data_IF_898827913043
#
_entry.id   IF_898827913043
#
_cell.length_a   1.000
_cell.length_b   1.000
_cell.length_c   1.000
_cell.angle_alpha   90.00
_cell.angle_beta   90.00
_cell.angle_gamma   90.00
#
_symmetry.space_group_name_H-M   'P 1'
#
loop_
_entity.id
_entity.type
_entity.pdbx_description
1 polymer ?
#
# COMPACT_ATOMS: atom_id res chain seq x y z
N UNK A 1 -17.64 15.40 -1.12
CA UNK A 1 -16.19 15.40 -0.88
C UNK A 1 -15.55 15.89 -2.04
N UNK A 2 -14.39 16.81 -1.36
CA UNK A 2 -13.23 17.56 -1.74
C UNK A 2 -12.73 16.87 -2.37
N UNK A 3 -11.59 17.22 -3.16
CA UNK A 3 -10.17 16.51 -3.90
C UNK A 3 -10.26 15.71 -4.48
N UNK A 4 -8.99 14.87 -5.36
CA UNK A 4 -9.11 14.15 -6.51
C UNK A 4 -8.84 12.84 -5.50
N UNK A 5 -9.84 11.75 -5.96
CA UNK A 5 -9.39 10.28 -5.46
C UNK A 5 -7.86 9.45 -6.07
N UNK A 6 -7.20 9.13 -5.44
CA UNK A 6 -6.14 8.43 -6.27
C UNK A 6 -6.17 7.44 -6.90
N UNK A 7 -5.57 7.18 -8.39
CA UNK A 7 -5.76 5.87 -9.18
C UNK A 7 -5.71 4.82 -8.47
N UNK A 8 -6.89 3.96 -8.39
CA UNK A 8 -6.77 2.50 -7.58
C UNK A 8 -6.62 2.37 -6.49
N UNK A 9 -7.58 3.59 -5.42
CA UNK A 9 -7.16 2.95 -4.28
C UNK A 9 -8.26 1.79 -3.82
N UNK A 10 -8.45 1.17 -2.78
CA UNK A 10 -8.89 0.30 -2.67
C UNK A 10 -8.63 -0.02 -1.05
N UNK A 11 -9.54 -0.37 -0.08
CA UNK A 11 -9.80 -0.53 0.90
C UNK A 11 -9.04 -2.07 0.92
N UNK A 12 -8.29 -2.59 1.27
CA UNK A 12 -7.66 -3.75 1.89
C UNK A 12 -8.65 -4.55 3.63
N UNK A 13 -8.15 -3.49 4.73
CA UNK A 13 -8.79 -3.91 5.58
C UNK A 13 -9.81 -2.46 5.71
N UNK A 14 -11.18 -2.46 6.01
CA UNK A 14 -12.03 -1.28 6.00
C UNK A 14 -11.47 -0.27 6.84
N UNK A 15 -11.12 0.71 6.35
CA UNK A 15 -10.84 2.06 7.63
C UNK A 15 -9.62 1.69 8.34
N UNK A 16 -8.76 0.65 7.76
CA UNK A 16 -7.40 0.44 8.62
C UNK A 16 -6.38 0.21 7.40
N UNK A 17 -6.51 -0.17 6.72
CA UNK A 17 -5.23 -0.69 5.34
C UNK A 17 -5.81 -0.41 3.59
N UNK A 18 -5.26 0.31 3.17
CA UNK A 18 -5.53 1.26 1.96
C UNK A 18 -4.21 0.87 0.85
N UNK A 19 -5.09 1.00 -0.30
CA UNK A 19 -3.63 0.38 -1.20
C UNK A 19 -4.28 1.34 -2.38
N UNK A 20 -3.02 2.20 -2.64
CA UNK A 20 -3.39 2.87 -3.96
C UNK A 20 -1.76 3.02 -5.20
N UNK A 21 -2.36 3.81 -6.08
CA UNK A 21 -1.19 4.05 -6.63
C UNK A 21 -0.28 5.29 -6.12
N UNK A 22 0.95 6.26 -6.66
CA UNK A 22 1.01 7.03 -6.21
C UNK A 22 0.32 8.18 -5.92
N UNK A 23 0.54 9.35 -5.26
CA UNK A 23 -0.09 10.20 -4.82
C UNK A 23 0.58 11.42 -6.08
N UNK A 24 0.25 12.16 -6.47
CA UNK A 24 0.62 12.84 -7.89
C UNK A 24 0.35 12.51 -8.97
N UNK A 25 -0.13 10.75 -9.22
CA UNK A 25 0.49 10.37 -10.22
C UNK A 25 1.79 9.79 -10.72
N UNK A 26 1.59 8.92 -11.88
CA UNK A 26 3.53 8.47 -12.52
C UNK A 26 3.52 9.89 -13.27
N UNK A 27 4.79 9.26 -13.27
CA UNK A 27 6.18 9.64 -14.02
C UNK A 27 6.89 11.10 -13.45
N UNK A 28 7.99 11.32 -13.94
CA UNK A 28 8.95 12.14 -13.15
C UNK A 28 9.08 13.65 -13.24
N UNK A 29 7.00 14.03 -14.05
CA UNK A 29 6.97 15.36 -13.73
C UNK A 29 6.38 16.26 -12.38
N UNK A 30 6.60 16.97 -11.25
CA UNK A 30 5.60 17.02 -10.21
C UNK A 30 4.49 17.45 -10.68
N UNK A 31 3.61 16.67 -10.18
CA UNK A 31 2.03 16.79 -9.98
C UNK A 31 1.68 18.05 -9.01
N UNK A 32 1.93 18.77 -8.71
CA UNK A 32 1.72 19.65 -7.05
C UNK A 32 0.08 19.06 -6.94
N UNK A 33 -0.54 20.04 -7.78
CA UNK A 33 -1.99 20.43 -7.89
C UNK A 33 -2.45 18.72 -7.74
N UNK A 34 -2.65 18.13 -8.00
CA UNK A 34 -3.08 16.64 -8.28
C UNK A 34 -2.82 16.22 -7.07
N UNK A 35 -1.23 16.33 -6.11
CA UNK A 35 -0.87 15.46 -5.13
C UNK A 35 -1.82 16.17 -4.01
N UNK A 36 -1.98 17.50 -3.98
CA UNK A 36 -2.48 18.52 -3.03
C UNK A 36 -4.19 17.77 -3.09
N UNK A 37 -4.91 17.58 -4.28
CA UNK A 37 -6.23 17.48 -4.15
C UNK A 37 -6.74 15.77 -3.69
N UNK A 38 -5.28 15.14 -4.02
CA UNK A 38 -5.57 13.85 -3.65
C UNK A 38 -5.08 13.66 -1.92
N UNK A 39 -3.78 14.14 -1.64
CA UNK A 39 -3.74 14.47 0.16
C UNK A 39 -5.46 14.99 0.87
N UNK A 40 -6.12 15.71 0.32
CA UNK A 40 -7.20 16.29 0.68
C UNK A 40 -8.16 15.28 0.94
N UNK A 41 -8.85 14.27 -0.41
CA UNK A 41 -9.42 13.47 -0.58
C UNK A 41 -8.87 12.17 0.29
N UNK A 42 -7.81 11.70 0.78
CA UNK A 42 -7.40 11.03 1.55
C UNK A 42 -7.58 11.14 3.41
N UNK A 43 -7.65 12.54 3.46
CA UNK A 43 -7.38 12.70 4.68
C UNK A 43 -9.09 12.63 5.36
N UNK A 44 -9.80 13.14 4.09
CA UNK A 44 -11.58 12.91 3.88
C UNK A 44 -11.59 11.40 4.20
N UNK A 45 -11.05 10.39 3.77
CA UNK A 45 -11.36 8.96 4.24
C UNK A 45 -10.68 8.86 5.61
N UNK A 46 -10.38 9.10 6.54
CA UNK A 46 -9.34 9.43 7.44
C UNK A 46 -8.14 8.64 7.23
N UNK A 47 -7.58 8.34 6.57
CA UNK A 47 -6.24 8.20 6.05
C UNK A 47 -5.20 8.76 6.62
N UNK A 48 -4.31 8.43 7.71
CA UNK A 48 -3.66 9.91 8.27
C UNK A 48 -2.06 9.09 8.56
N UNK A 49 -1.99 8.12 7.36
CA UNK A 49 -0.18 7.53 7.48
C UNK A 49 0.04 6.90 6.51
N UNK A 50 1.15 7.12 5.43
CA UNK A 50 1.48 6.61 3.88
C UNK A 50 3.22 5.50 4.66
N UNK A 51 2.38 4.74 3.43
CA UNK A 51 3.70 3.66 3.27
C UNK A 51 3.91 3.70 2.12
N UNK A 52 4.99 4.06 1.90
CA UNK A 52 5.55 4.54 0.48
C UNK A 52 6.75 3.37 -0.16
N UNK A 53 6.84 2.89 -0.89
CA UNK A 53 7.70 1.43 -1.56
C UNK A 53 8.06 2.08 -2.59
N UNK A 54 7.89 3.50 -3.24
CA UNK A 54 8.81 4.09 -4.25
C UNK A 54 10.46 4.30 -4.34
N UNK A 55 10.95 4.16 -4.87
CA UNK A 55 12.73 4.13 -5.01
C UNK A 55 13.09 5.57 -4.91
N UNK A 56 11.78 6.49 -4.91
CA UNK A 56 12.39 8.02 -4.63
C UNK A 56 11.75 8.37 -3.13
N UNK A 57 11.96 9.69 -2.24
CA UNK A 57 11.53 9.88 -1.48
C UNK A 57 10.59 11.16 -1.91
N UNK A 58 10.77 11.64 -2.96
CA UNK A 58 10.15 12.46 -3.97
C UNK A 58 8.53 13.06 -2.64
N UNK A 59 7.80 12.18 -2.51
CA UNK A 59 6.34 12.96 -1.99
C UNK A 59 6.15 12.43 -0.65
N UNK A 60 7.69 12.45 0.12
CA UNK A 60 7.89 12.14 1.61
C UNK A 60 7.16 13.58 2.57
N UNK A 61 8.00 14.75 1.94
CA UNK A 61 8.07 16.23 2.61
C UNK A 61 6.36 16.20 2.37
N UNK A 62 5.97 16.43 1.19
CA UNK A 62 4.45 16.83 1.26
C UNK A 62 3.66 15.92 2.57
N UNK A 63 3.67 15.01 2.52
CA UNK A 63 3.01 14.12 3.20
C UNK A 63 3.11 14.17 4.42
N UNK A 64 4.33 15.00 4.80
CA UNK A 64 4.60 14.90 6.64
C UNK A 64 4.34 16.72 6.82
N UNK A 65 4.04 17.81 5.79
CA UNK A 65 3.43 18.91 6.41
C UNK A 65 2.29 19.21 5.98
N UNK A 66 1.25 18.14 5.83
CA UNK A 66 -0.39 17.62 6.37
C UNK A 66 -0.32 16.69 7.60
N UNK A 67 0.52 16.45 8.14
CA UNK A 67 0.72 15.96 9.45
C UNK A 67 0.30 14.04 8.90
N UNK A 68 0.50 13.38 8.06
CA UNK A 68 0.79 12.27 8.03
C UNK A 68 1.88 11.44 8.51
N UNK A 69 1.55 10.60 9.24
CA UNK A 69 3.09 9.76 9.78
C UNK A 69 3.51 8.99 8.64
N UNK A 70 4.55 9.17 7.77
CA UNK A 70 5.41 8.59 6.61
C UNK A 70 6.59 7.59 6.89
N UNK A 71 6.58 6.38 6.56
CA UNK A 71 7.00 5.24 6.50
C UNK A 71 7.54 5.03 4.49
N UNK A 72 8.62 4.28 4.99
CA UNK A 72 9.29 4.64 3.48
C UNK A 72 10.29 3.60 3.20
N UNK A 73 10.23 2.78 2.43
CA UNK A 73 10.73 1.37 2.02
C UNK A 73 10.63 0.68 0.77
N UNK A 74 11.82 1.46 -0.04
CA UNK A 74 11.89 1.31 -1.58
C UNK A 74 12.20 -0.34 -1.84
N UNK A 75 11.12 -0.72 -3.18
CA UNK A 75 10.81 -1.82 -3.55
C UNK A 75 11.63 -1.46 -4.76
N UNK A 76 12.97 -2.60 -5.49
CA UNK A 76 13.54 -2.46 -6.81
C UNK A 76 12.96 -3.80 -7.10
N UNK A 77 13.11 -4.40 -8.97
CA UNK A 77 12.21 -4.99 -9.44
C UNK A 77 12.20 -6.37 -8.69
N UNK A 78 13.52 -6.44 -8.07
CA UNK A 78 13.87 -7.72 -7.64
C UNK A 78 13.44 -7.71 -5.59
N UNK A 79 12.14 -8.47 -5.21
CA UNK A 79 12.16 -8.10 -3.85
C UNK A 79 13.28 -9.32 -3.62
N UNK A 80 13.72 -8.87 -2.38
CA UNK A 80 15.05 -10.23 -2.10
C UNK A 80 14.36 -11.20 -0.74
N UNK A 81 14.49 -12.38 -0.51
CA UNK A 81 13.37 -13.17 0.41
C UNK A 81 13.40 -12.24 1.83
N UNK A 82 14.51 -11.71 1.98
CA UNK A 82 14.87 -11.09 3.62
C UNK A 82 14.08 -9.91 3.59
N UNK A 83 13.21 -9.19 2.23
CA UNK A 83 12.55 -7.79 2.12
C UNK A 83 11.46 -8.04 2.53
N UNK A 84 10.79 -9.49 2.39
CA UNK A 84 9.10 -9.31 2.48
C UNK A 84 9.01 -9.67 4.00
N UNK A 85 9.87 -10.50 4.68
CA UNK A 85 9.61 -10.27 6.14
C UNK A 85 10.22 -9.00 6.72
N UNK A 86 10.79 -7.80 6.53
CA UNK A 86 11.63 -6.74 7.06
C UNK A 86 9.70 -5.60 6.36
N UNK A 87 9.42 -5.82 5.24
CA UNK A 87 8.31 -5.08 5.07
C UNK A 87 7.17 -5.61 5.91
N UNK A 88 6.90 -7.18 6.24
CA UNK A 88 5.33 -7.39 6.85
C UNK A 88 5.47 -6.90 8.42
N UNK A 89 6.76 -7.30 9.00
CA UNK A 89 6.99 -6.65 10.40
C UNK A 89 6.89 -5.08 10.05
N UNK A 90 7.36 -4.39 9.44
CA UNK A 90 6.92 -3.05 9.44
C UNK A 90 5.66 -2.51 9.18
N UNK A 91 4.93 -2.73 8.38
CA UNK A 91 3.64 -2.64 7.85
C UNK A 91 2.50 -3.22 9.43
N UNK A 92 3.15 -4.39 10.25
CA UNK A 92 2.62 -4.83 11.14
C UNK A 92 3.04 -3.72 12.44
N UNK A 93 4.23 -3.04 12.75
CA UNK A 93 4.14 -2.35 13.80
C UNK A 93 3.90 -0.64 13.46
N UNK A 94 3.85 -0.27 12.22
CA UNK A 94 2.63 0.54 11.77
C UNK A 94 0.71 0.29 11.86
N UNK A 95 0.65 -0.89 12.07
CA UNK A 95 -0.82 -1.35 12.13
C UNK A 95 -1.04 -1.14 13.92
N UNK A 96 0.15 -1.52 14.62
CA UNK A 96 -0.13 -2.24 15.78
C UNK A 96 -0.86 -1.04 16.75
N UNK A 97 -0.58 0.28 15.65
CA UNK A 97 -1.03 1.95 17.01
C UNK A 97 -2.64 1.49 16.02
N UNK A 98 -4.01 1.52 17.01
CA UNK A 98 -5.23 1.49 16.81
C UNK A 98 -5.62 2.46 15.84
N UNK A 99 -5.08 4.16 16.30
CA UNK A 99 -5.42 4.77 15.39
C UNK A 99 -5.08 5.43 14.03
N UNK A 100 -4.32 4.50 13.70
CA UNK A 100 -3.49 4.51 12.23
C UNK A 100 -4.43 3.71 11.37
N UNK A 101 -4.96 4.82 10.25
CA UNK A 101 -5.08 4.30 9.27
C UNK A 101 -4.23 4.58 8.08
N UNK A 102 -3.85 3.26 7.54
CA UNK A 102 -2.44 3.50 6.10
C UNK A 102 -2.66 3.07 4.80
N UNK A 103 -2.34 3.79 4.42
CA UNK A 103 -2.17 3.60 2.86
C UNK A 103 -0.65 3.04 2.29
N UNK A 104 -0.77 2.39 1.74
CA UNK A 104 0.28 1.53 1.14
C UNK A 104 0.40 2.00 -0.24
N UNK A 105 1.52 2.63 -1.22
CA UNK A 105 1.20 2.95 -2.46
C UNK A 105 2.88 2.26 -3.25
N UNK A 106 2.65 2.34 -4.64
CA UNK A 106 4.10 2.26 -5.31
C UNK A 106 3.46 3.31 -6.51
N UNK A 107 4.70 3.45 -7.56
CA UNK A 107 4.04 3.91 -8.87
C UNK A 107 3.44 3.19 -9.36
N UNK A 108 3.08 1.99 -9.63
CA UNK A 108 2.28 1.49 -10.04
C UNK A 108 1.74 0.08 -9.17
N UNK A 109 0.36 -0.31 -9.05
CA UNK A 109 -0.13 -1.35 -8.76
C UNK A 109 -0.69 -2.51 -9.57
N UNK A 110 0.85 -2.36 -10.12
CA UNK A 110 0.86 -3.95 -10.86
C UNK A 110 1.90 -5.05 -10.20
N UNK A 111 1.62 -6.00 -10.27
CA UNK A 111 2.50 -7.13 -10.28
C UNK A 111 2.61 -7.84 -8.92
N UNK A 112 3.72 -6.77 -7.96
CA UNK A 112 3.76 -7.40 -6.72
C UNK A 112 2.86 -6.90 -5.56
N UNK A 113 2.92 -5.17 -5.56
CA UNK A 113 1.70 -4.49 -4.61
C UNK A 113 0.91 -5.83 -3.61
N UNK A 114 -0.01 -6.12 -4.81
CA UNK A 114 -0.95 -7.03 -4.11
C UNK A 114 -0.47 -8.58 -3.82
N UNK A 115 0.42 -9.02 -4.10
CA UNK A 115 0.55 -10.11 -3.76
C UNK A 115 1.62 -9.55 -2.16
N UNK A 116 2.28 -8.58 -2.13
CA UNK A 116 3.19 -8.37 -0.65
C UNK A 116 1.46 -8.07 0.00
N UNK A 117 0.47 -7.57 0.02
CA UNK A 117 -0.74 -6.79 0.84
C UNK A 117 -1.41 -8.41 0.74
N UNK A 118 -1.71 -9.71 0.11
CA UNK A 118 -2.11 -10.47 0.72
C UNK A 118 -0.89 -11.49 1.54
N UNK A 119 0.23 -11.55 1.00
CA UNK A 119 1.41 -12.21 2.17
C UNK A 119 1.26 -11.57 3.42
N UNK A 120 1.18 -10.44 3.62
CA UNK A 120 0.53 -9.65 4.95
C UNK A 120 -0.15 -10.22 5.38
N UNK A 121 -1.72 -10.51 4.83
CA UNK A 121 -2.55 -10.87 5.68
C UNK A 121 -2.47 -12.46 6.35
N UNK A 122 -1.51 -12.98 5.76
CA UNK A 122 -0.92 -14.10 6.13
C UNK A 122 -0.09 -13.65 7.48
N UNK A 123 0.90 -13.31 6.96
CA UNK A 123 1.95 -12.80 8.35
C UNK A 123 1.42 -12.40 9.92
N UNK A 124 0.42 -11.52 9.26
CA UNK A 124 -0.09 -10.90 10.71
C UNK A 124 -1.42 -11.64 11.24
N UNK A 125 -1.92 -13.16 10.68
CA UNK A 125 -2.18 -14.09 11.38
C UNK A 125 -3.63 -13.80 10.99
N UNK A 126 -4.43 -12.37 10.13
CA UNK A 126 -5.59 -12.25 10.01
C UNK A 126 -6.07 -13.40 9.13
N UNK A 127 -5.41 -14.01 7.99
CA UNK A 127 -5.63 -15.16 7.27
C UNK A 127 -4.97 -16.59 7.74
N UNK A 128 -5.28 -17.45 7.47
CA UNK A 128 -4.43 -18.64 7.56
C UNK A 128 -4.21 -19.46 6.41
N UNK A 129 -5.09 -19.03 5.33
CA UNK A 129 -4.92 -19.79 3.91
C UNK A 129 -4.61 -18.99 2.78
N UNK A 130 -3.29 -19.05 1.93
CA UNK A 130 -2.94 -18.37 1.21
C UNK A 130 -3.55 -18.34 -0.43
N UNK A 131 -4.71 -19.35 -0.30
CA UNK A 131 -5.48 -19.13 -1.51
C UNK A 131 -6.30 -18.78 -1.72
N UNK A 132 -7.03 -18.64 -0.10
CA UNK A 132 -8.12 -17.55 0.41
C UNK A 132 -7.47 -16.05 0.20
N UNK A 133 -6.19 -15.64 1.12
CA UNK A 133 -5.91 -14.77 0.84
C UNK A 133 -5.47 -13.84 -0.34
N UNK A 134 -5.28 -14.84 -1.53
CA UNK A 134 -5.27 -14.30 -3.00
C UNK A 134 -6.69 -14.11 -3.48
N UNK A 135 -7.12 -14.71 -3.46
CA UNK A 135 -8.91 -14.73 -3.77
C UNK A 135 -9.30 -13.41 -3.10
N UNK A 136 -9.29 -12.95 -1.69
CA UNK A 136 -9.76 -11.87 -1.24
C UNK A 136 -8.91 -10.68 -1.83
N UNK A 137 -7.68 -10.52 -2.54
CA UNK A 137 -7.23 -9.46 -3.19
C UNK A 137 -7.63 -9.57 -4.44
N UNK A 138 -7.85 -10.80 -5.48
CA UNK A 138 -8.40 -10.88 -6.78
C UNK A 138 -9.74 -10.38 -7.01
N UNK A 139 -10.58 -9.96 -5.56
CA UNK A 139 -11.77 -9.64 -5.44
C UNK A 139 -11.67 -8.29 -5.10
N UNK A 140 -11.13 -7.65 -4.48
CA UNK A 140 -11.04 -6.58 -4.12
C UNK A 140 -10.84 -5.73 -5.12
N UNK A 141 -9.95 -6.06 -6.04
CA UNK A 141 -9.00 -5.86 -6.75
C UNK A 141 -9.76 -5.72 -8.37
N UNK A 142 -10.84 -6.77 -8.01
CA UNK A 142 -11.79 -6.84 -9.04
C UNK A 142 -11.05 -7.77 -10.80
N UNK A 143 -9.88 -8.28 -10.32
CA UNK A 143 -9.16 -8.77 -11.44
C UNK A 143 -7.91 -9.83 -10.33
N UNK A 144 -7.48 -10.73 -11.55
CA UNK A 144 -6.70 -11.52 -11.04
C UNK A 144 -5.23 -11.15 -10.78
N UNK A 145 -4.27 -12.31 -9.93
CA UNK A 145 -3.26 -11.45 -9.66
C UNK A 145 -2.29 -12.06 -10.42
N UNK A 146 -0.75 -11.56 -10.74
CA UNK A 146 -0.22 -12.09 -11.85
C UNK A 146 0.62 -12.82 -10.77
N UNK A 147 1.65 -13.95 -11.70
CA UNK A 147 2.27 -15.21 -10.64
C UNK A 147 3.47 -14.24 -10.14
N UNK A 148 3.86 -13.25 -10.32
CA UNK A 148 4.66 -12.42 -9.51
C UNK A 148 4.37 -12.22 -8.61
N UNK A 149 2.91 -11.61 -8.39
CA UNK A 149 2.23 -11.42 -6.87
C UNK A 149 2.05 -12.69 -6.13
N UNK A 150 1.50 -13.69 -7.12
CA UNK A 150 1.26 -14.95 -6.18
C UNK A 150 2.54 -15.49 -5.54
N UNK A 151 3.69 -15.47 -6.43
CA UNK A 151 4.92 -16.14 -5.68
C UNK A 151 5.24 -15.22 -4.32
N UNK A 152 4.84 -13.90 -4.10
CA UNK A 152 5.16 -13.27 -2.71
C UNK A 152 3.82 -13.55 -1.45
N UNK A 153 2.83 -14.84 -1.93
CA UNK A 153 2.29 -14.99 -0.88
C UNK A 153 2.54 -16.30 -0.49
N UNK A 154 3.38 -16.33 0.99
CA UNK A 154 3.63 -17.24 1.69
C UNK A 154 2.52 -18.85 1.86
N UNK A 155 3.41 -19.90 1.51
CA UNK A 155 2.46 -21.08 1.69
C UNK A 155 2.55 -21.08 2.68
N UNK A 156 1.71 -21.89 3.37
CA UNK A 156 1.46 -22.34 5.15
C UNK A 156 1.54 -23.79 4.47
N UNK A 157 3.07 -24.23 5.56
CA UNK A 157 2.99 -25.41 5.46
C UNK A 157 2.36 -26.61 5.98
#
# INVERSE_FOLDING_TARGET
>A
MAGLRPNDFYWVIQGKLALSECIGGKGMTPRKIRREEEIQWLKGQGINSIFSLLDSDFNLTSYQEVGFRTYHFPINEEIQDNALDTIFSAIKEALDDPEIRLLIHNEYLDEQIPGILAGYLIYSGLLDDSVLARTIMEEILGRPLSPQAIALIPNHT
#
